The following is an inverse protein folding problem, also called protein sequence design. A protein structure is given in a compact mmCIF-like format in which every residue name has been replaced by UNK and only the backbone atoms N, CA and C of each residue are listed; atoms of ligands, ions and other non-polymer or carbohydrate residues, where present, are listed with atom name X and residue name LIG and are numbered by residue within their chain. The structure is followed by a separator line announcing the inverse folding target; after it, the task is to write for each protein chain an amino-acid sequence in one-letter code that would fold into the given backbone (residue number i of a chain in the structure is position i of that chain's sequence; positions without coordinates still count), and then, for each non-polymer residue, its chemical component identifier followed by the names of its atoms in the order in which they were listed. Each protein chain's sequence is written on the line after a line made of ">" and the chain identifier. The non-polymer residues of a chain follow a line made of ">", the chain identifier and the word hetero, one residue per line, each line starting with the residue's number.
data_IF_636190261942
#
_entry.id   IF_636190261942
#
_cell.length_a   1.000
_cell.length_b   1.000
_cell.length_c   1.000
_cell.angle_alpha   90.00
_cell.angle_beta   90.00
_cell.angle_gamma   90.00
#
_symmetry.space_group_name_H-M   'P 1'
#
loop_
_entity.id
_entity.type
_entity.pdbx_description
1 polymer ?
#
# COMPACT_ATOMS: atom_id res chain seq x y z
N UNK A 1 4.61 13.46 -23.03
CA UNK A 1 3.29 12.36 -23.54
C UNK A 1 3.21 11.61 -22.53
N UNK A 2 2.13 11.86 -21.79
CA UNK A 2 1.67 10.68 -20.44
C UNK A 2 1.88 8.99 -21.09
N UNK A 3 2.84 8.27 -20.80
CA UNK A 3 2.64 7.03 -20.91
C UNK A 3 0.93 6.33 -20.35
N UNK A 4 0.48 5.84 -21.10
CA UNK A 4 -0.23 5.69 -20.90
C UNK A 4 -0.94 4.51 -20.00
N UNK A 5 -1.21 4.65 -18.70
CA UNK A 5 -1.63 3.80 -17.75
C UNK A 5 -1.79 2.14 -18.51
N UNK A 6 -0.85 1.14 -18.93
CA UNK A 6 -1.20 0.33 -19.35
C UNK A 6 -2.97 -0.72 -19.14
N UNK A 7 -3.70 -0.51 -20.21
CA UNK A 7 -4.42 -1.37 -19.51
C UNK A 7 -5.26 -2.12 -20.58
N UNK A 8 -5.64 -3.30 -19.94
CA UNK A 8 -6.40 -4.40 -20.55
C UNK A 8 -7.94 -3.90 -20.64
N UNK A 9 -8.66 -4.72 -21.91
CA UNK A 9 -10.26 -4.15 -22.00
C UNK A 9 -10.37 -5.67 -22.52
N UNK A 10 -11.87 -6.02 -22.68
CA UNK A 10 -12.48 -6.80 -23.28
C UNK A 10 -12.39 -7.93 -21.94
N UNK A 11 -13.55 -8.87 -21.97
CA UNK A 11 -13.56 -9.43 -20.77
C UNK A 11 -12.50 -11.14 -20.93
N UNK A 12 -12.47 -11.20 -22.23
CA UNK A 12 -11.69 -12.61 -22.25
C UNK A 12 -10.26 -12.07 -22.55
N UNK A 13 -9.54 -11.15 -22.83
CA UNK A 13 -8.33 -10.70 -22.51
C UNK A 13 -8.30 -10.66 -21.25
N UNK A 14 -9.44 -9.87 -20.35
CA UNK A 14 -8.93 -9.89 -19.01
C UNK A 14 -8.30 -11.20 -18.09
N UNK A 15 -9.48 -12.04 -18.73
CA UNK A 15 -9.37 -13.43 -17.93
C UNK A 15 -8.11 -14.27 -18.18
N UNK A 16 -7.54 -13.74 -19.59
CA UNK A 16 -6.22 -14.48 -20.30
C UNK A 16 -5.21 -14.11 -19.38
N UNK A 17 -4.91 -12.30 -19.05
CA UNK A 17 -4.35 -11.90 -18.24
C UNK A 17 -3.82 -12.25 -16.97
N UNK A 18 -5.08 -12.42 -16.05
CA UNK A 18 -5.30 -13.34 -14.79
C UNK A 18 -4.32 -14.53 -15.00
N UNK A 19 -4.81 -15.38 -15.61
CA UNK A 19 -4.25 -16.39 -15.91
C UNK A 19 -3.17 -16.98 -16.38
N UNK A 20 -2.37 -15.76 -16.81
CA UNK A 20 -1.17 -15.54 -17.25
C UNK A 20 -0.42 -15.12 -16.01
N UNK A 21 -0.70 -14.84 -15.10
CA UNK A 21 -0.09 -14.17 -13.74
C UNK A 21 0.40 -12.58 -14.22
N UNK A 22 -0.24 -11.74 -14.87
CA UNK A 22 -0.08 -10.35 -14.67
C UNK A 22 -0.90 -9.35 -13.87
N UNK A 23 -0.14 -8.91 -13.31
CA UNK A 23 -0.40 -7.97 -11.89
C UNK A 23 -1.22 -6.95 -12.35
N UNK A 24 -2.38 -7.04 -12.08
CA UNK A 24 -3.50 -6.49 -12.18
C UNK A 24 -3.49 -5.56 -11.10
N UNK A 25 -3.55 -4.03 -11.07
CA UNK A 25 -4.00 -3.26 -9.85
C UNK A 25 -5.20 -3.24 -9.22
N UNK A 26 -6.51 -2.97 -10.42
CA UNK A 26 -7.78 -2.79 -10.14
C UNK A 26 -8.54 -3.32 -11.76
N UNK A 27 -9.73 -3.85 -11.78
CA UNK A 27 -11.01 -4.60 -12.46
C UNK A 27 -11.87 -2.87 -12.24
N UNK A 28 -12.71 -2.64 -12.97
CA UNK A 28 -13.35 -1.75 -13.63
C UNK A 28 -14.62 -2.55 -14.09
N UNK A 29 -15.40 -2.86 -13.72
CA UNK A 29 -16.59 -3.81 -14.41
C UNK A 29 -18.09 -2.88 -14.74
N UNK A 30 -18.63 -2.77 -15.79
CA UNK A 30 -20.28 -2.37 -15.90
C UNK A 30 -20.86 -2.98 -14.69
N UNK A 31 -21.99 -1.79 -14.15
CA UNK A 31 -22.57 -2.50 -12.91
C UNK A 31 -23.60 -3.49 -13.41
N UNK A 32 -24.50 -3.49 -14.87
CA UNK A 32 -25.22 -4.33 -14.92
C UNK A 32 -24.72 -5.45 -16.08
N UNK A 33 -23.50 -6.32 -15.79
CA UNK A 33 -23.01 -6.87 -16.56
C UNK A 33 -23.43 -8.47 -16.54
N UNK A 34 -24.05 -8.85 -17.31
CA UNK A 34 -24.48 -10.56 -17.41
C UNK A 34 -24.38 -11.02 -19.05
N UNK A 35 -23.51 -11.83 -18.60
CA UNK A 35 -22.71 -12.85 -19.45
C UNK A 35 -22.21 -14.08 -19.00
N UNK A 36 -21.97 -15.30 -19.76
CA UNK A 36 -21.54 -16.57 -19.24
C UNK A 36 -19.98 -16.08 -19.23
N UNK A 37 -19.02 -15.60 -19.81
CA UNK A 37 -17.78 -14.52 -20.20
C UNK A 37 -17.77 -13.66 -18.90
N UNK A 38 -18.43 -12.96 -18.34
CA UNK A 38 -18.51 -12.16 -16.90
C UNK A 38 -18.34 -13.03 -15.62
N UNK A 39 -19.31 -14.02 -16.05
CA UNK A 39 -19.47 -15.65 -14.83
C UNK A 39 -17.98 -16.11 -14.47
N UNK A 40 -17.30 -16.69 -15.67
CA UNK A 40 -15.81 -16.71 -16.01
C UNK A 40 -14.85 -15.85 -14.98
N UNK A 41 -15.27 -14.46 -15.47
CA UNK A 41 -14.29 -13.44 -14.70
C UNK A 41 -14.43 -13.49 -13.41
N UNK A 42 -15.54 -13.52 -12.69
CA UNK A 42 -16.20 -12.97 -11.59
C UNK A 42 -15.29 -14.79 -10.66
N UNK A 43 -15.17 -15.92 -11.81
CA UNK A 43 -14.29 -16.89 -11.06
C UNK A 43 -13.37 -16.76 -10.95
N UNK A 44 -12.27 -16.15 -11.68
CA UNK A 44 -11.00 -15.91 -12.04
C UNK A 44 -10.92 -14.65 -10.70
N UNK A 45 -11.45 -14.17 -10.80
CA UNK A 45 -11.31 -12.83 -9.44
C UNK A 45 -11.52 -13.08 -7.84
N UNK A 46 -12.45 -14.22 -7.76
CA UNK A 46 -12.79 -14.83 -6.22
C UNK A 46 -11.68 -14.87 -5.78
N UNK A 47 -10.80 -15.87 -6.11
CA UNK A 47 -9.63 -15.67 -5.75
C UNK A 47 -7.64 -15.44 -5.58
N UNK A 48 -8.11 -14.05 -5.96
CA UNK A 48 -7.44 -13.02 -6.23
C UNK A 48 -7.61 -11.84 -5.47
N UNK A 49 -6.48 -11.02 -4.90
CA UNK A 49 -6.36 -9.92 -4.19
C UNK A 49 -6.79 -8.61 -4.97
N UNK A 50 -7.14 -8.90 -6.84
CA UNK A 50 -7.44 -7.83 -7.17
C UNK A 50 -8.71 -7.06 -7.23
N UNK A 51 -8.60 -5.72 -6.79
CA UNK A 51 -10.20 -5.03 -6.29
C UNK A 51 -10.58 -4.53 -7.81
N UNK A 52 -12.02 -5.99 -7.69
CA UNK A 52 -13.22 -5.14 -8.37
C UNK A 52 -14.28 -3.79 -7.85
N UNK A 53 -14.21 -2.80 -8.85
CA UNK A 53 -15.21 -2.10 -8.92
C UNK A 53 -16.50 -1.69 -9.66
N UNK A 54 -17.85 -2.04 -9.29
CA UNK A 54 -18.76 -1.76 -10.47
C UNK A 54 -19.14 -0.20 -10.13
N UNK A 55 -19.13 -0.11 -11.48
CA UNK A 55 -19.16 1.73 -12.34
C UNK A 55 -20.37 1.83 -13.24
N UNK A 56 -20.99 2.66 -13.50
CA UNK A 56 -21.60 3.49 -14.67
C UNK A 56 -20.83 3.14 -16.24
N UNK A 57 -21.20 2.27 -16.88
CA UNK A 57 -20.70 2.01 -18.22
C UNK A 57 -19.94 3.51 -19.12
N UNK A 58 -20.67 4.91 -18.67
CA UNK A 58 -20.34 6.26 -18.96
C UNK A 58 -18.50 6.41 -18.49
N UNK A 59 -18.45 5.90 -17.30
CA UNK A 59 -17.32 5.96 -16.78
C UNK A 59 -16.30 5.15 -17.51
N UNK A 60 -16.55 3.85 -18.11
CA UNK A 60 -15.63 2.85 -18.84
C UNK A 60 -15.57 4.06 -20.01
N UNK A 61 -16.85 4.18 -20.68
CA UNK A 61 -16.32 4.52 -22.29
C UNK A 61 -15.71 5.97 -22.06
N UNK A 62 -15.27 6.78 -20.96
CA UNK A 62 -14.17 7.92 -20.73
C UNK A 62 -13.12 7.35 -20.95
N UNK A 63 -13.02 6.11 -20.27
CA UNK A 63 -11.63 5.19 -20.39
C UNK A 63 -11.32 5.40 -21.37
N UNK A 64 -11.61 4.06 -22.20
CA UNK A 64 -11.86 3.65 -23.73
C UNK A 64 -12.82 3.68 -24.57
N UNK A 65 -12.73 3.96 -26.21
CA UNK A 65 -14.10 3.67 -26.68
C UNK A 65 -13.66 2.42 -27.32
N UNK A 66 -12.76 1.88 -27.02
CA UNK A 66 -12.72 0.70 -27.75
C UNK A 66 -13.67 -0.45 -27.51
N UNK A 67 -13.91 -1.41 -28.07
CA UNK A 67 -14.86 -2.62 -27.26
C UNK A 67 -14.22 -3.00 -25.93
N UNK A 68 -14.67 -2.99 -25.29
CA UNK A 68 -14.35 -3.30 -23.71
C UNK A 68 -15.31 -4.13 -23.11
N UNK A 69 -16.39 -4.23 -24.01
CA UNK A 69 -17.41 -5.16 -23.64
C UNK A 69 -17.92 -5.47 -21.87
N UNK A 70 -18.03 -3.75 -21.17
CA UNK A 70 -18.59 -3.46 -20.17
C UNK A 70 -17.66 -3.63 -18.87
N UNK A 71 -16.12 -3.88 -19.18
CA UNK A 71 -14.81 -4.59 -18.73
C UNK A 71 -13.37 -3.38 -18.92
N UNK A 72 -12.76 -3.13 -18.30
CA UNK A 72 -11.58 -2.47 -18.03
C UNK A 72 -10.36 -3.33 -17.10
N UNK A 73 -9.00 -3.65 -17.19
CA UNK A 73 -8.56 -3.59 -16.26
C UNK A 73 -7.66 -3.07 -16.37
N UNK A 74 -6.79 -2.21 -14.93
CA UNK A 74 -5.33 -1.55 -14.93
C UNK A 74 -4.34 -2.33 -14.61
N UNK A 75 -3.23 -2.61 -15.30
CA UNK A 75 -2.18 -3.59 -14.76
C UNK A 75 -0.91 -2.51 -14.23
N UNK A 76 -0.65 -3.01 -12.71
CA UNK A 76 0.30 -2.53 -12.05
C UNK A 76 1.36 -2.66 -12.47
N UNK A 77 2.45 -1.53 -12.37
CA UNK A 77 3.70 -0.86 -11.99
C UNK A 77 4.43 -2.04 -11.05
N UNK A 78 4.04 -2.17 -10.62
CA UNK A 78 4.87 -3.48 -8.89
C UNK A 78 4.64 -4.94 -9.00
N UNK A 79 5.58 -5.81 -8.65
CA UNK A 79 4.63 -6.94 -8.18
C UNK A 79 4.34 -6.65 -6.67
N UNK A 80 3.12 -7.54 -6.51
CA UNK A 80 2.54 -6.87 -4.88
C UNK A 80 2.81 -8.77 -4.32
N UNK A 81 3.40 -8.38 -3.16
CA UNK A 81 3.71 -9.33 -2.43
C UNK A 81 2.51 -9.67 -1.00
N UNK A 82 3.13 -10.64 -0.35
CA UNK A 82 2.01 -10.93 0.72
C UNK A 82 2.69 -10.84 2.05
N UNK A 83 2.77 -10.46 3.38
CA UNK A 83 3.20 -10.25 4.52
C UNK A 83 3.72 -11.12 4.94
N UNK A 84 2.68 -12.58 4.71
CA UNK A 84 2.96 -13.55 5.37
C UNK A 84 4.51 -14.83 4.57
N UNK A 85 4.55 -14.28 3.41
CA UNK A 85 5.81 -14.61 2.85
C UNK A 85 6.84 -14.03 2.94
N UNK A 86 6.76 -12.89 3.39
CA UNK A 86 7.88 -11.59 3.39
C UNK A 86 8.40 -11.97 4.73
N UNK A 87 7.65 -11.75 6.21
CA UNK A 87 8.42 -11.62 6.91
C UNK A 87 8.82 -12.64 7.24
N UNK A 88 8.69 -14.45 7.50
CA UNK A 88 9.73 -15.42 7.29
C UNK A 88 10.60 -15.18 6.92
N UNK A 89 11.05 -14.58 5.56
CA UNK A 89 12.24 -14.31 4.27
C UNK A 89 13.02 -12.98 5.35
N UNK A 90 12.46 -12.19 5.82
CA UNK A 90 13.20 -11.26 6.79
C UNK A 90 13.83 -11.86 8.03
N UNK A 91 13.32 -12.08 8.64
CA UNK A 91 13.71 -13.01 9.98
C UNK A 91 14.77 -14.24 9.76
N UNK A 92 14.91 -14.84 8.33
CA UNK A 92 15.25 -16.02 8.31
C UNK A 92 16.78 -15.15 7.91
N UNK A 93 16.98 -13.73 7.38
CA UNK A 93 17.95 -12.70 6.98
C UNK A 93 18.57 -12.53 7.77
N UNK A 94 18.10 -12.46 9.16
CA UNK A 94 18.48 -11.77 10.70
C UNK A 94 17.85 -10.64 10.71
N UNK A 95 17.20 -9.72 9.99
CA UNK A 95 16.70 -8.69 9.92
C UNK A 95 15.50 -8.04 11.04
N UNK A 96 15.63 -6.87 11.34
CA UNK A 96 14.85 -6.10 12.13
C UNK A 96 13.69 -5.44 11.51
N UNK A 97 12.86 -5.61 11.08
CA UNK A 97 11.74 -5.34 9.92
C UNK A 97 11.06 -4.10 10.43
N UNK A 98 11.31 -2.96 9.78
CA UNK A 98 10.55 -2.30 9.86
C UNK A 98 9.62 -1.67 8.78
N UNK A 99 7.94 -1.90 8.33
CA UNK A 99 7.14 -1.69 8.44
C UNK A 99 6.75 -0.46 8.13
N UNK A 100 5.74 0.28 6.82
CA UNK A 100 4.82 0.98 7.06
C UNK A 100 3.38 0.43 6.75
N UNK A 101 2.38 0.71 7.01
CA UNK A 101 1.23 0.33 6.53
C UNK A 101 0.23 1.62 6.46
N UNK A 102 -0.05 1.53 4.85
CA UNK A 102 -1.21 3.03 4.66
C UNK A 102 -2.51 2.68 4.57
N UNK A 103 -3.41 2.76 6.00
CA UNK A 103 -4.22 2.78 6.48
C UNK A 103 -5.68 3.80 5.66
N UNK A 104 -6.25 3.50 4.13
CA UNK A 104 -7.15 4.15 3.30
C UNK A 104 -6.49 5.72 2.58
N UNK A 105 -4.87 5.31 2.43
CA UNK A 105 -4.52 6.62 1.50
C UNK A 105 -4.43 6.30 0.10
N UNK A 106 -5.24 7.08 -0.28
CA UNK A 106 -5.21 6.77 -1.75
C UNK A 106 -4.91 8.10 -2.98
N UNK A 107 -4.44 8.82 -1.93
CA UNK A 107 -3.95 9.80 -3.47
C UNK A 107 -1.92 9.71 -3.47
N UNK A 108 -2.35 9.43 -4.86
CA UNK A 108 -1.00 8.41 -5.57
C UNK A 108 0.29 9.82 -5.22
N UNK A 109 0.24 10.76 -4.79
CA UNK A 109 1.58 11.40 -4.40
C UNK A 109 1.95 11.59 -2.92
N UNK A 110 1.13 11.35 -2.05
CA UNK A 110 1.58 11.40 -0.79
C UNK A 110 2.25 9.51 -1.00
N UNK A 111 1.25 8.66 -1.11
CA UNK A 111 1.96 7.60 -1.28
C UNK A 111 3.28 7.38 -2.09
N UNK A 112 3.97 7.95 -3.16
CA UNK A 112 4.91 8.08 -4.01
C UNK A 112 5.83 8.51 -2.69
N UNK A 113 5.50 10.13 -2.35
CA UNK A 113 6.41 10.69 -1.37
C UNK A 113 6.87 9.61 -0.11
N UNK A 114 5.65 8.84 0.55
CA UNK A 114 5.58 7.72 1.53
C UNK A 114 6.98 6.86 1.22
N UNK A 115 6.22 6.15 -0.26
CA UNK A 115 7.68 5.44 -0.43
C UNK A 115 9.07 5.50 -0.78
N UNK A 116 9.25 6.51 -1.55
CA UNK A 116 10.57 7.35 -1.93
C UNK A 116 11.20 7.72 -0.51
N UNK A 117 10.44 7.80 0.66
CA UNK A 117 11.09 8.40 2.66
C UNK A 117 11.20 6.90 2.57
N UNK A 118 10.56 5.89 2.51
CA UNK A 118 10.65 4.30 2.92
C UNK A 118 11.96 3.84 2.75
N UNK A 119 12.18 3.94 1.33
CA UNK A 119 13.13 3.45 0.51
C UNK A 119 14.48 4.48 0.94
N UNK A 120 14.50 5.33 1.03
CA UNK A 120 15.48 6.09 1.66
C UNK A 120 15.93 5.91 2.89
N UNK A 121 15.06 5.66 3.87
CA UNK A 121 15.28 5.12 5.39
C UNK A 121 15.59 3.75 5.59
N UNK A 122 15.90 2.78 4.29
CA UNK A 122 15.96 0.99 5.14
C UNK A 122 14.34 0.79 4.96
N UNK A 123 13.47 1.06 4.89
CA UNK A 123 12.65 0.60 5.46
C UNK A 123 12.11 -1.05 4.39
N UNK A 124 11.63 -2.36 4.81
CA UNK A 124 11.68 -3.44 4.07
C UNK A 124 10.57 -3.87 3.81
N UNK A 125 9.19 -2.80 3.48
CA UNK A 125 8.23 -2.79 2.93
C UNK A 125 7.06 -1.61 3.80
N UNK A 126 6.50 -1.80 2.65
CA UNK A 126 4.74 -0.77 2.55
C UNK A 126 3.78 -1.72 2.66
N UNK A 127 2.73 -1.96 3.48
CA UNK A 127 1.13 -2.32 3.39
C UNK A 127 0.15 -1.46 2.95
N UNK A 128 -0.41 -2.27 2.05
CA UNK A 128 -1.59 -1.50 1.66
C UNK A 128 -2.88 -2.36 1.63
N UNK A 129 -4.21 -1.63 2.03
CA UNK A 129 -4.98 -2.69 1.57
C UNK A 129 -5.71 -2.94 0.22
N UNK A 130 -5.93 -3.83 0.36
CA UNK A 130 -6.82 -4.09 -1.32
C UNK A 130 -7.98 -3.84 -1.75
N UNK A 131 -8.57 -2.43 -1.02
CA UNK A 131 -9.80 -1.44 -1.33
C UNK A 131 -9.18 -0.45 -0.58
N UNK A 132 -10.09 0.96 -1.24
CA UNK A 132 -9.72 2.06 -0.33
C UNK A 132 -8.41 2.46 -0.75
N UNK A 133 -7.62 2.02 -1.10
CA UNK A 133 -6.05 2.54 -1.75
C UNK A 133 -5.64 3.14 -2.87
N UNK A 134 -4.28 3.31 -2.66
CA UNK A 134 -4.08 3.96 -4.09
C UNK A 134 -3.46 2.75 -5.13
N UNK A 135 -3.61 3.34 -6.19
CA UNK A 135 -3.23 2.31 -7.92
C UNK A 135 -1.88 2.48 -7.98
N UNK A 136 -0.89 1.63 -7.60
CA UNK A 136 0.09 1.30 -7.90
C UNK A 136 0.23 1.67 -9.58
N UNK A 137 0.09 2.67 -9.94
CA UNK A 137 0.75 2.95 -11.61
C UNK A 137 2.15 3.62 -12.12
N UNK A 138 2.46 4.24 -13.29
CA UNK A 138 3.08 4.82 -13.72
C UNK A 138 3.42 6.61 -13.04
N UNK A 139 1.85 6.90 -12.60
CA UNK A 139 2.12 7.90 -11.81
C UNK A 139 3.14 7.49 -10.18
N UNK A 140 2.69 6.47 -9.37
CA UNK A 140 3.07 6.38 -8.26
C UNK A 140 4.52 6.17 -8.60
N UNK A 141 4.72 5.84 -9.73
CA UNK A 141 6.41 5.29 -10.11
C UNK A 141 7.66 6.38 -9.95
N UNK A 142 7.06 7.55 -11.01
CA UNK A 142 7.64 8.65 -11.28
C UNK A 142 7.42 9.28 -9.39
N UNK A 143 6.66 9.32 -8.84
CA UNK A 143 6.09 10.45 -7.60
C UNK A 143 7.12 9.67 -6.56
N UNK A 144 7.36 8.47 -6.32
CA UNK A 144 8.28 7.60 -5.63
C UNK A 144 9.63 7.95 -6.16
N UNK A 145 9.73 8.24 -7.15
CA UNK A 145 10.99 8.38 -7.79
C UNK A 145 12.38 7.57 -8.22
N UNK A 146 11.52 6.26 -8.46
CA UNK A 146 11.95 4.80 -8.41
C UNK A 146 12.34 3.85 -7.57
N UNK A 147 11.43 4.62 -6.23
CA UNK A 147 11.71 3.90 -5.20
C UNK A 147 10.86 2.09 -5.25
N UNK A 148 9.76 2.21 -5.79
CA UNK A 148 8.78 1.33 -6.15
C UNK A 148 9.32 0.40 -7.14
N UNK A 149 10.51 0.20 -7.33
CA UNK A 149 11.26 -0.70 -8.35
C UNK A 149 11.74 -1.81 -7.29
N UNK A 150 12.21 -1.20 -5.99
CA UNK A 150 13.09 -2.07 -4.87
C UNK A 150 12.56 -2.74 -3.94
N UNK A 151 11.66 -1.15 -2.97
CA UNK A 151 10.87 -1.13 -2.33
C UNK A 151 9.45 -2.62 -2.42
N UNK A 152 9.35 -3.38 -1.40
CA UNK A 152 8.06 -4.31 -1.43
C UNK A 152 7.01 -3.57 -1.17
N UNK A 153 6.04 -4.27 -2.11
CA UNK A 153 5.06 -3.37 -1.61
C UNK A 153 3.43 -4.68 -1.37
N UNK A 154 3.14 -4.91 0.05
CA UNK A 154 2.42 -6.11 0.35
C UNK A 154 0.91 -5.30 0.02
N UNK A 155 0.32 -6.12 -0.95
CA UNK A 155 -1.22 -6.15 -0.59
C UNK A 155 -2.38 -6.70 0.15
N UNK A 156 -2.72 -6.17 0.83
CA UNK A 156 -3.29 -7.16 1.89
C UNK A 156 -5.44 -6.95 2.04
N UNK A 157 -5.91 -7.94 1.70
CA UNK A 157 -7.06 -8.23 1.55
C UNK A 157 -8.13 -7.59 3.18
N UNK A 158 -7.24 -8.40 4.05
CA UNK A 158 -8.20 -7.67 5.33
C UNK A 158 -6.41 -7.37 6.77
N UNK A 159 -6.49 -5.44 6.98
CA UNK A 159 -5.51 -5.56 7.65
C UNK A 159 -5.74 -5.77 9.53
N UNK A 160 -6.65 -6.03 9.57
CA UNK A 160 -7.31 -6.44 10.92
C UNK A 160 -6.43 -7.59 11.26
N UNK A 161 -6.45 -8.80 10.49
CA UNK A 161 -6.03 -9.57 10.15
C UNK A 161 -4.29 -9.72 10.02
N UNK A 162 -4.14 -8.86 8.82
CA UNK A 162 -2.42 -8.23 8.66
C UNK A 162 -1.93 -8.09 10.16
N UNK A 163 -2.75 -7.23 11.29
CA UNK A 163 -2.21 -6.30 12.53
C UNK A 163 -2.12 -7.71 13.30
N UNK A 164 -2.94 -8.87 13.44
CA UNK A 164 -3.35 -9.33 14.35
C UNK A 164 -1.87 -10.79 14.12
N UNK A 165 -1.57 -11.05 12.46
CA UNK A 165 -0.27 -11.74 12.34
C UNK A 165 0.81 -11.12 12.26
N UNK A 166 1.14 -9.81 12.36
CA UNK A 166 2.51 -9.10 12.79
C UNK A 166 3.15 -9.15 14.37
N UNK A 167 1.50 -8.91 14.32
CA UNK A 167 1.81 -9.24 16.36
C UNK A 167 2.26 -10.49 16.71
N UNK A 168 1.51 -11.40 15.91
CA UNK A 168 1.95 -12.96 16.38
C UNK A 168 3.13 -13.45 15.70
N UNK A 169 3.70 -13.02 14.81
CA UNK A 169 5.10 -12.75 14.54
C UNK A 169 6.32 -11.85 14.97
N UNK A 170 6.18 -11.06 16.13
CA UNK A 170 7.04 -9.93 17.37
C UNK A 170 6.41 -8.89 17.16
N UNK A 171 5.74 -8.11 16.09
CA UNK A 171 5.88 -7.09 15.74
C UNK A 171 5.10 -5.97 16.56
N UNK A 172 5.90 -4.93 16.74
CA UNK A 172 5.42 -4.19 17.43
C UNK A 172 4.37 -3.30 16.96
N UNK A 173 3.16 -3.31 17.01
CA UNK A 173 2.39 -2.02 16.12
C UNK A 173 1.63 -0.71 16.94
N UNK A 174 2.42 0.18 15.93
CA UNK A 174 2.40 1.76 16.22
C UNK A 174 1.59 2.42 15.32
N UNK A 175 0.36 3.06 15.60
CA UNK A 175 -0.43 4.16 15.25
C UNK A 175 0.36 5.42 15.48
N UNK A 176 0.05 6.19 14.22
CA UNK A 176 0.20 7.61 14.20
C UNK A 176 -1.58 8.14 14.67
N UNK A 177 -1.60 9.05 15.08
CA UNK A 177 -3.12 9.43 15.82
C UNK A 177 -2.88 10.90 16.52
N UNK A 178 -3.64 11.64 16.32
CA UNK A 178 -3.80 13.23 16.81
C UNK A 178 -4.36 12.82 18.50
N UNK A 179 -4.84 11.50 18.77
CA UNK A 179 -5.76 11.03 19.94
C UNK A 179 -4.44 10.13 20.57
N UNK A 180 -2.92 10.51 20.35
CA UNK A 180 -2.14 9.54 20.84
C UNK A 180 -1.89 9.92 22.21
N UNK A 181 -1.56 8.78 23.30
CA UNK A 181 -1.34 8.97 24.38
C UNK A 181 0.10 9.50 24.82
N UNK A 182 0.92 9.50 23.58
CA UNK A 182 2.26 10.15 24.21
C UNK A 182 2.90 10.96 22.68
N UNK A 183 4.13 11.59 23.30
CA UNK A 183 5.10 11.99 22.00
C UNK A 183 6.02 11.13 21.20
N UNK A 184 5.71 11.13 19.85
CA UNK A 184 6.08 9.82 19.07
C UNK A 184 7.76 9.30 19.65
N UNK A 185 9.12 10.22 19.85
CA UNK A 185 9.79 10.01 20.43
C UNK A 185 10.03 9.14 21.09
N UNK A 186 9.03 8.69 22.19
CA UNK A 186 8.76 7.95 23.46
C UNK A 186 8.35 6.45 23.20
N UNK A 187 7.92 6.52 21.88
CA UNK A 187 7.84 4.86 21.43
C UNK A 187 9.25 4.05 21.07
N UNK A 188 9.40 2.82 21.24
CA UNK A 188 10.22 2.26 20.95
C UNK A 188 10.42 1.34 19.52
N UNK A 189 11.41 1.54 18.91
CA UNK A 189 11.25 1.56 17.47
C UNK A 189 12.77 0.75 16.83
N UNK A 190 12.93 -0.12 18.28
CA UNK A 190 13.91 -0.65 17.90
C UNK A 190 14.00 -2.09 17.29
N UNK A 191 12.73 -2.62 17.97
CA UNK A 191 12.13 -4.13 17.84
C UNK A 191 12.02 -4.24 16.55
N UNK A 192 11.52 -5.01 15.85
CA UNK A 192 10.92 -5.57 15.05
C UNK A 192 8.67 -4.79 14.68
N UNK A 193 8.75 -3.39 13.88
CA UNK A 193 7.87 -2.52 14.29
C UNK A 193 7.19 -2.55 12.33
N UNK A 194 5.60 -2.09 12.74
CA UNK A 194 4.95 -2.14 11.13
C UNK A 194 4.24 -0.54 12.30
N UNK A 195 4.47 0.47 11.36
CA UNK A 195 3.58 2.06 11.68
C UNK A 195 2.62 2.30 11.09
N UNK A 196 1.14 2.79 11.64
CA UNK A 196 0.31 2.69 10.73
C UNK A 196 0.24 4.01 10.65
N UNK A 197 -0.10 4.37 9.21
CA UNK A 197 -0.77 5.66 8.81
C UNK A 197 -1.81 5.77 8.35
N UNK A 198 -2.83 6.56 8.35
CA UNK A 198 -4.66 6.15 8.59
C UNK A 198 -4.15 7.79 7.15
N UNK A 199 -6.00 7.79 7.03
CA UNK A 199 -6.23 8.34 5.81
C UNK A 199 -5.92 9.94 6.40
N UNK A 200 -5.93 10.75 5.28
CA UNK A 200 -5.88 12.55 6.10
C UNK A 200 -7.01 12.96 6.25
N UNK A 201 -8.23 12.29 6.46
CA UNK A 201 -9.64 12.80 6.64
C UNK A 201 -10.02 12.26 8.11
N UNK A 202 -9.84 10.83 7.86
CA UNK A 202 -10.56 9.91 9.03
C UNK A 202 -9.48 9.43 9.76
N UNK A 203 -7.82 9.58 9.41
CA UNK A 203 -7.07 8.92 10.45
C UNK A 203 -7.20 7.69 10.24
N UNK A 204 -6.54 6.39 11.58
CA UNK A 204 -6.61 5.79 11.78
C UNK A 204 -7.78 4.89 12.12
N UNK A 205 -8.64 3.83 11.48
CA UNK A 205 -10.44 3.09 11.78
C UNK A 205 -9.75 2.90 13.34
N UNK A 206 -10.59 3.50 13.96
CA UNK A 206 -10.98 2.48 15.68
C UNK A 206 -10.72 0.88 15.66
N UNK A 207 -11.26 0.58 15.09
CA UNK A 207 -11.07 -1.01 14.62
C UNK A 207 -9.51 -1.38 14.59
N UNK A 208 -8.85 -1.12 14.07
CA UNK A 208 -7.15 -0.90 13.84
C UNK A 208 -6.59 -0.79 14.98
N UNK A 209 -6.76 0.60 15.37
CA UNK A 209 -6.10 1.31 16.45
C UNK A 209 -6.22 0.65 17.49
N UNK A 210 -7.45 -0.36 17.95
CA UNK A 210 -7.75 -0.98 19.34
C UNK A 210 -6.86 -2.26 19.03
N UNK A 211 -6.19 -2.83 18.10
CA UNK A 211 -5.20 -3.68 17.98
C UNK A 211 -3.23 -3.68 17.84
N UNK A 212 -3.33 -1.97 18.04
CA UNK A 212 -2.33 -1.17 18.29
C UNK A 212 -1.37 -1.33 19.63
N UNK A 213 0.03 -1.28 19.55
CA UNK A 213 0.66 -1.49 21.40
C UNK A 213 0.63 -0.52 21.64
N UNK A 214 0.61 0.55 20.89
CA UNK A 214 1.31 2.21 21.13
C UNK A 214 0.36 3.07 20.38
N UNK A 215 -0.04 3.95 20.83
CA UNK A 215 -0.55 5.22 19.69
C UNK A 215 -0.03 6.70 20.18
N UNK A 216 1.17 7.26 19.11
CA UNK A 216 1.25 7.84 19.17
C UNK A 216 1.31 9.49 18.60
N UNK A 217 1.67 10.85 18.98
CA UNK A 217 1.58 12.05 18.22
C UNK A 217 3.11 12.62 17.49
N UNK A 218 2.96 13.55 16.72
CA UNK A 218 3.79 14.34 16.58
C UNK A 218 2.93 15.66 16.88
N UNK A 219 3.96 16.07 17.87
CA UNK A 219 3.74 17.58 18.39
C UNK A 219 3.26 18.53 17.68
N UNK A 220 1.94 19.32 17.66
CA UNK A 220 1.54 20.30 16.63
C UNK A 220 1.60 21.67 17.52
N UNK A 221 3.10 22.96 17.42
CA UNK A 221 3.01 24.13 17.71
C UNK A 221 2.00 25.30 17.18
N UNK A 222 1.40 24.90 16.23
CA UNK A 222 0.59 25.95 15.37
C UNK A 222 -1.10 25.88 15.35
N UNK A 223 -1.44 26.40 14.65
CA UNK A 223 -3.05 26.88 14.61
C UNK A 223 -3.29 25.49 14.27
N UNK A 224 -2.31 24.20 13.21
CA UNK A 224 -2.79 23.97 12.01
C UNK A 224 -3.08 22.63 13.04
N UNK A 225 -4.10 21.81 12.35
CA UNK A 225 -4.65 20.28 13.55
C UNK A 225 -3.86 19.32 13.11
N UNK A 226 -3.84 19.21 11.46
CA UNK A 226 -2.55 18.29 11.27
C UNK A 226 -1.21 18.18 10.13
N UNK A 227 -0.56 17.64 9.72
CA UNK A 227 0.37 17.31 8.99
C UNK A 227 0.36 16.81 8.05
N UNK A 228 0.53 16.88 7.13
CA UNK A 228 0.65 16.11 5.69
C UNK A 228 0.79 14.83 6.01
N UNK A 229 0.23 13.78 5.53
CA UNK A 229 0.36 12.53 6.02
C UNK A 229 1.86 11.89 5.50
N UNK A 230 2.61 12.57 4.05
CA UNK A 230 3.25 12.10 3.97
C UNK A 230 5.10 12.47 4.28
N UNK A 231 4.44 14.12 4.94
CA UNK A 231 5.62 14.26 5.92
C UNK A 231 5.59 13.93 7.54
N UNK A 232 4.27 13.38 8.09
CA UNK A 232 4.29 12.91 9.32
C UNK A 232 4.86 11.94 9.31
N UNK A 233 4.47 10.58 8.20
CA UNK A 233 5.26 9.56 7.76
C UNK A 233 7.21 9.67 8.02
N UNK A 234 7.16 10.62 6.81
CA UNK A 234 8.60 10.97 6.78
C UNK A 234 9.60 11.13 8.50
N UNK A 235 8.67 11.95 9.66
CA UNK A 235 8.75 12.22 10.62
C UNK A 235 9.12 10.79 11.66
N UNK A 236 8.37 10.08 11.65
CA UNK A 236 8.33 8.50 12.60
C UNK A 236 9.26 8.05 11.58
N UNK A 237 9.04 7.65 10.50
CA UNK A 237 9.91 6.74 9.43
C UNK A 237 11.93 7.22 10.44
N UNK A 238 12.18 8.32 10.17
CA UNK A 238 13.18 8.91 10.44
C UNK A 238 13.92 8.72 12.14
N UNK A 239 12.61 8.69 12.71
CA UNK A 239 12.79 8.48 14.35
C UNK A 239 12.87 7.10 14.38
N UNK A 240 11.99 6.24 13.83
CA UNK A 240 12.65 4.67 13.86
C UNK A 240 14.25 4.35 13.38
N UNK A 241 14.57 4.91 12.08
CA UNK A 241 15.87 5.20 11.99
C UNK A 241 16.94 5.78 13.09
N UNK A 242 16.75 6.54 13.04
CA UNK A 242 17.58 7.58 14.59
C UNK A 242 17.57 6.29 15.70
N UNK A 243 16.52 5.45 16.39
CA UNK A 243 16.68 4.84 17.71
C UNK A 243 17.41 3.58 16.87
N UNK A 244 17.26 3.22 15.95
CA UNK A 244 18.14 1.72 15.49
C UNK A 244 19.32 2.19 15.32
N UNK A 245 19.93 3.42 15.36
CA UNK A 245 21.04 3.69 14.68
C UNK A 245 21.66 3.92 13.10
N UNK A 246 21.71 4.78 12.88
CA UNK A 246 22.69 5.03 10.97
C UNK A 246 23.82 4.09 10.77
N UNK A 247 23.12 2.76 10.28
CA UNK A 247 23.98 2.18 9.38
C UNK A 247 23.94 2.34 8.14
N UNK A 248 25.24 2.92 7.73
CA UNK A 248 24.99 3.59 6.37
C UNK A 248 25.80 2.17 6.06
N UNK A 249 24.77 0.88 5.21
CA UNK A 249 25.02 -0.05 4.48
C UNK A 249 25.96 0.88 3.26
N UNK A 250 27.40 0.67 3.00
CA UNK A 250 27.84 1.28 2.04
C UNK A 250 28.01 0.50 0.82
N UNK A 251 27.20 -0.74 0.60
CA UNK A 251 27.02 -2.02 -0.36
C UNK A 251 26.59 -1.46 -1.75
N UNK A 252 25.59 -0.34 -1.41
CA UNK A 252 24.47 0.38 -2.29
C UNK A 252 25.77 1.29 -3.69
N UNK A 253 26.40 1.72 -3.43
CA UNK A 253 26.85 2.86 -4.61
C UNK A 253 28.27 2.03 -5.01
N UNK A 254 28.20 0.90 -5.24
CA UNK A 254 29.08 0.73 -6.45
C UNK A 254 28.50 -0.26 -7.52
N UNK A 255 27.52 0.48 -8.34
CA UNK A 255 27.14 -0.29 -9.93
C UNK A 255 26.68 0.83 -10.66
#
# INVERSE_FOLDING_TARGET
>A
MLEKNEMIFGVRAIIEAIQAGREIDKVLVKKDIQSELSKELFTCLKNTLIPVQRVPVERINRITRKNHQGVVAFISSVTYQKTEDLVPFLFEEGKTPLFVMLDGITDVRNFGAIARTCECAGADAIIIPSKNSVSVNADAMKTSAGALHTLPVCREQNLTNTIKYLKDCGFKIVAATEKGDYDYTKANYKDPVCIIMGAEDTGVPYEHLSLCDEWIKIPLMGKIESLNVSVAAGILIYEAVKQRGFTEDKTASAL
#
